data_IF_789507076581
#
_entry.id   IF_789507076581
#
_cell.length_a   1.000
_cell.length_b   1.000
_cell.length_c   1.000
_cell.angle_alpha   90.00
_cell.angle_beta   90.00
_cell.angle_gamma   90.00
#
_symmetry.space_group_name_H-M   'P 1'
#
loop_
_entity.id
_entity.type
_entity.pdbx_description
1 polymer ?
#
# COMPACT_ATOMS: atom_id res chain seq x y z
N UNK A 1 35.01 20.58 18.90
CA UNK A 1 34.24 19.65 18.94
C UNK A 1 33.49 19.94 17.71
N UNK A 2 33.73 19.73 16.31
CA UNK A 2 33.05 19.84 14.46
C UNK A 2 31.11 19.42 15.16
N UNK A 3 30.60 20.55 14.84
CA UNK A 3 29.05 20.43 14.54
C UNK A 3 28.70 19.56 14.25
N UNK A 4 28.13 18.69 14.58
CA UNK A 4 27.43 17.93 13.54
C UNK A 4 26.96 18.39 12.62
N UNK A 5 27.11 18.38 11.19
CA UNK A 5 26.21 18.80 10.38
C UNK A 5 25.28 18.11 10.52
N UNK A 6 23.98 19.21 10.78
CA UNK A 6 22.61 18.93 10.60
C UNK A 6 22.41 18.13 9.07
N UNK A 7 21.85 16.89 9.21
CA UNK A 7 21.20 16.49 8.05
C UNK A 7 20.37 17.02 7.55
N UNK A 8 20.49 17.82 5.95
CA UNK A 8 19.62 18.72 5.39
C UNK A 8 18.65 17.97 5.15
N UNK A 9 17.25 18.18 5.24
CA UNK A 9 16.36 17.64 5.76
C UNK A 9 15.43 16.66 4.22
N UNK A 10 15.62 15.56 4.34
CA UNK A 10 14.60 14.97 2.46
C UNK A 10 13.53 15.52 2.45
N UNK A 11 12.68 15.46 1.17
CA UNK A 11 11.60 15.88 0.98
C UNK A 11 11.05 14.69 0.04
N UNK A 12 10.00 14.15 -0.58
CA UNK A 12 9.71 13.32 -1.25
C UNK A 12 8.54 13.59 -2.07
N UNK A 13 8.89 13.65 -3.22
CA UNK A 13 8.11 14.17 -4.81
C UNK A 13 7.50 12.83 -5.12
N UNK A 14 6.26 12.66 -5.08
CA UNK A 14 5.55 11.16 -5.61
C UNK A 14 4.78 11.74 -6.71
N UNK A 15 4.19 10.31 -7.30
CA UNK A 15 3.09 10.52 -8.32
C UNK A 15 2.80 8.97 -8.66
N UNK A 16 1.64 8.61 -9.06
CA UNK A 16 0.89 7.70 -9.29
C UNK A 16 -0.07 7.09 -10.59
N UNK A 17 0.32 6.22 -10.85
CA UNK A 17 -0.84 5.88 -12.13
C UNK A 17 -1.33 4.65 -11.87
N UNK A 18 -2.70 4.71 -12.19
CA UNK A 18 -3.53 3.29 -12.12
C UNK A 18 -3.93 3.36 -13.58
N UNK A 19 -4.11 2.04 -14.32
CA UNK A 19 -4.89 1.49 -15.07
C UNK A 19 -5.93 0.12 -14.73
N UNK A 20 -7.17 -0.03 -15.78
CA UNK A 20 -8.21 -1.03 -15.58
C UNK A 20 -7.32 -2.20 -16.10
N UNK A 21 -6.58 -1.97 -17.06
CA UNK A 21 -5.98 -3.19 -17.98
C UNK A 21 -7.12 -3.39 -19.00
N UNK A 22 -6.64 -4.53 -19.68
CA UNK A 22 -7.69 -4.81 -20.96
C UNK A 22 -8.05 -5.97 -20.62
N UNK A 23 -8.67 -6.74 -19.97
CA UNK A 23 -8.91 -7.59 -19.28
C UNK A 23 -10.06 -7.57 -18.25
N UNK A 24 -9.68 -6.83 -17.17
CA UNK A 24 -10.30 -6.51 -15.81
C UNK A 24 -11.84 -5.54 -16.40
N UNK A 25 -13.09 -5.92 -15.96
CA UNK A 25 -14.12 -4.81 -15.78
C UNK A 25 -13.97 -3.40 -14.90
N UNK A 26 -13.33 -3.45 -14.12
CA UNK A 26 -13.41 -2.37 -12.79
C UNK A 26 -11.93 -2.49 -12.28
N UNK A 27 -10.99 -1.42 -12.17
CA UNK A 27 -9.86 -1.43 -11.07
C UNK A 27 -10.12 -1.57 -9.34
N UNK A 28 -9.24 -2.47 -9.03
CA UNK A 28 -9.92 -2.67 -7.62
C UNK A 28 -8.59 -2.62 -7.06
N UNK A 29 -7.12 -2.10 -7.91
CA UNK A 29 -6.21 -1.27 -6.97
C UNK A 29 -6.50 0.12 -6.64
N UNK A 30 -5.96 0.32 -5.75
CA UNK A 30 -5.73 1.78 -5.03
C UNK A 30 -3.98 2.44 -4.72
N UNK A 31 -4.29 3.39 -5.23
CA UNK A 31 -2.36 4.13 -4.22
C UNK A 31 -2.86 5.27 -3.94
N UNK A 32 -1.73 5.81 -3.54
CA UNK A 32 -1.54 7.46 -2.39
C UNK A 32 -0.34 7.60 -2.50
N UNK A 33 -0.12 8.81 -3.41
CA UNK A 33 1.20 9.39 -3.76
C UNK A 33 1.12 10.84 -2.47
N UNK A 34 2.00 10.88 -1.45
CA UNK A 34 1.86 12.37 -1.00
C UNK A 34 3.73 12.64 -0.42
N UNK A 35 3.34 13.60 0.66
CA UNK A 35 4.73 14.65 0.30
C UNK A 35 5.87 13.71 1.51
N UNK A 36 5.03 12.40 2.13
CA UNK A 36 5.44 12.40 3.64
C UNK A 36 5.34 10.55 3.13
N UNK A 37 3.96 9.86 2.33
CA UNK A 37 3.56 8.66 2.66
C UNK A 37 3.54 8.37 0.99
N UNK A 38 3.99 6.92 0.70
CA UNK A 38 3.08 6.35 -0.43
C UNK A 38 2.33 4.83 -0.50
N UNK A 39 1.62 4.98 -0.96
CA UNK A 39 0.92 3.67 -0.53
C UNK A 39 0.37 2.73 -1.96
N UNK A 40 0.61 1.62 -1.98
CA UNK A 40 -0.17 1.10 -2.98
C UNK A 40 -0.93 -0.19 -2.48
N UNK A 41 -2.32 -0.39 -2.77
CA UNK A 41 -3.34 -1.73 -2.34
C UNK A 41 -4.02 -2.56 -3.59
N UNK A 42 -4.04 -3.73 -3.40
CA UNK A 42 -4.00 -4.54 -4.87
C UNK A 42 -5.30 -4.96 -4.06
N UNK A 43 -6.62 -4.89 -4.29
CA UNK A 43 -7.78 -5.59 -3.75
C UNK A 43 -8.02 -6.93 -4.66
N UNK A 44 -8.99 -7.60 -3.94
CA UNK A 44 -9.32 -9.04 -4.22
C UNK A 44 -10.28 -9.10 -3.59
N UNK A 45 -11.10 -10.15 -4.38
CA UNK A 45 -12.79 -10.52 -3.93
C UNK A 45 -13.52 -10.06 -5.48
N UNK A 46 -14.70 -11.24 -5.61
CA UNK A 46 -15.77 -10.98 -6.45
C UNK A 46 -16.24 -9.79 -6.60
N UNK A 47 -16.46 -9.13 -8.10
CA UNK A 47 -17.26 -8.02 -8.59
C UNK A 47 -16.56 -6.78 -7.96
N UNK A 48 -17.22 -6.43 -6.59
CA UNK A 48 -16.93 -5.24 -6.32
C UNK A 48 -16.34 -5.17 -4.66
N UNK A 49 -15.80 -6.46 -4.40
CA UNK A 49 -15.08 -6.60 -3.14
C UNK A 49 -14.08 -5.66 -3.08
N UNK A 50 -12.92 -6.08 -3.64
CA UNK A 50 -11.65 -5.73 -4.11
C UNK A 50 -11.57 -4.23 -4.03
N UNK A 51 -12.19 -3.64 -4.99
CA UNK A 51 -12.09 -1.75 -4.86
C UNK A 51 -12.48 -1.30 -4.05
N UNK A 52 -13.71 -1.66 -2.84
CA UNK A 52 -13.84 -1.94 -1.26
C UNK A 52 -12.82 -1.49 -0.86
N UNK A 53 -12.40 -2.76 -0.65
CA UNK A 53 -11.11 -3.35 0.43
C UNK A 53 -9.61 -2.45 0.29
N UNK A 54 -9.52 -2.27 -1.19
CA UNK A 54 -8.25 -1.58 -1.07
C UNK A 54 -8.52 -0.08 -1.07
N UNK A 55 -9.97 0.60 -1.11
CA UNK A 55 -10.03 2.02 -0.37
C UNK A 55 -10.26 1.91 0.80
N UNK A 56 -10.29 1.09 1.25
CA UNK A 56 -10.41 1.14 3.01
C UNK A 56 -8.97 1.44 3.22
N UNK A 57 -7.84 0.11 2.70
CA UNK A 57 -6.46 0.35 3.01
C UNK A 57 -5.57 1.67 2.35
N UNK A 58 -6.10 2.32 1.77
CA UNK A 58 -5.66 3.37 1.33
C UNK A 58 -6.14 4.61 2.14
N UNK A 59 -7.06 4.91 2.51
CA UNK A 59 -7.97 5.53 3.71
C UNK A 59 -7.33 5.92 5.02
N UNK A 60 -7.35 4.24 5.28
CA UNK A 60 -6.38 4.27 7.00
C UNK A 60 -5.08 4.40 6.66
N UNK A 61 -4.49 4.44 5.64
CA UNK A 61 -2.97 4.92 5.61
C UNK A 61 -2.93 6.42 5.29
N UNK A 62 -3.66 7.13 4.35
CA UNK A 62 -3.64 8.19 4.26
C UNK A 62 -3.50 9.25 4.91
N UNK A 63 -4.07 9.35 6.62
CA UNK A 63 -3.93 9.86 7.30
C UNK A 63 -2.64 10.58 8.26
N UNK A 64 -1.83 8.97 7.80
CA UNK A 64 -0.14 9.32 8.39
C UNK A 64 0.27 10.75 7.33
N UNK A 65 -0.28 11.06 6.25
CA UNK A 65 0.44 12.60 5.45
C UNK A 65 0.29 13.57 6.51
N UNK A 66 -0.68 13.58 7.11
CA UNK A 66 -1.20 14.89 7.81
C UNK A 66 -0.66 14.60 9.22
N UNK A 67 -0.24 13.58 9.83
CA UNK A 67 0.48 13.35 10.93
C UNK A 67 2.00 14.72 11.30
N UNK A 68 2.04 15.91 11.97
CA UNK A 68 2.96 16.82 12.17
C UNK A 68 3.87 15.83 13.73
N UNK A 69 3.69 14.72 13.55
CA UNK A 69 4.15 13.77 14.90
C UNK A 69 5.66 14.36 15.39
N UNK A 70 5.86 14.80 14.60
CA UNK A 70 7.82 15.75 15.32
C UNK A 70 8.59 14.42 14.39
N UNK A 71 8.46 13.70 13.79
CA UNK A 71 9.60 12.94 12.75
C UNK A 71 9.99 11.75 13.69
N UNK A 72 9.48 11.19 14.63
CA UNK A 72 9.98 9.96 15.05
C UNK A 72 9.47 8.44 14.35
N UNK A 73 10.51 7.70 14.08
CA UNK A 73 10.73 6.55 13.45
C UNK A 73 9.52 5.62 13.86
N UNK A 74 10.04 5.45 15.07
CA UNK A 74 9.13 4.04 15.86
C UNK A 74 7.29 5.08 16.44
N UNK A 75 7.77 6.28 15.89
CA UNK A 75 5.93 6.50 15.99
C UNK A 75 5.12 6.14 15.16
N UNK A 76 6.12 6.68 13.47
CA UNK A 76 5.18 6.29 12.36
C UNK A 76 5.39 4.71 12.58
N UNK A 77 6.30 3.91 12.63
CA UNK A 77 5.89 2.57 12.53
C UNK A 77 4.87 2.02 13.31
N UNK A 78 4.55 2.29 14.39
CA UNK A 78 3.23 2.03 14.86
C UNK A 78 2.31 2.78 14.17
N UNK A 79 2.04 3.65 13.93
CA UNK A 79 0.70 4.26 12.98
C UNK A 79 1.13 3.64 12.13
N UNK A 80 1.67 2.78 11.10
CA UNK A 80 1.99 2.22 9.74
C UNK A 80 1.05 0.72 10.28
N UNK A 81 1.14 0.08 11.04
CA UNK A 81 1.14 -1.42 11.68
C UNK A 81 -0.46 -1.10 12.37
N UNK A 82 -0.35 0.10 13.34
CA UNK A 82 -2.40 0.57 13.73
C UNK A 82 -2.90 0.61 12.46
N UNK A 83 -2.89 1.49 11.48
CA UNK A 83 -3.47 1.73 10.23
C UNK A 83 -4.05 0.61 10.06
N UNK A 84 -3.05 -0.13 9.20
CA UNK A 84 -3.27 -1.17 8.63
C UNK A 84 -3.94 -2.73 9.23
N UNK A 85 -3.72 -2.71 10.82
CA UNK A 85 -4.83 -3.79 11.56
C UNK A 85 -6.19 -3.05 11.39
N UNK A 86 -6.44 -1.48 11.78
CA UNK A 86 -7.54 -1.02 11.45
C UNK A 86 -8.59 -0.86 10.38
N UNK A 87 -7.20 -1.18 8.96
CA UNK A 87 -7.92 -1.35 7.59
C UNK A 87 -8.47 -2.82 8.15
N UNK A 88 -7.64 -3.80 8.36
CA UNK A 88 -8.38 -4.71 8.18
C UNK A 88 -9.59 -4.96 8.85
N UNK A 89 -9.87 -4.75 10.21
CA UNK A 89 -10.87 -4.64 10.79
C UNK A 89 -12.24 -4.08 10.47
N UNK A 90 -12.09 -2.50 9.90
CA UNK A 90 -12.95 -2.12 8.99
C UNK A 90 -13.70 -3.09 7.81
N UNK A 91 -12.44 -3.79 6.63
CA UNK A 91 -12.55 -4.37 5.90
C UNK A 91 -13.78 -5.80 6.16
N UNK A 92 -13.19 -6.61 7.28
CA UNK A 92 -13.56 -7.66 7.71
C UNK A 92 -15.03 -7.36 8.58
N UNK A 93 -15.10 -6.35 9.01
CA UNK A 93 -16.84 -5.63 9.42
C UNK A 93 -17.55 -5.46 8.56
N UNK A 94 -17.22 -4.97 7.30
CA UNK A 94 -17.83 -4.69 6.32
C UNK A 94 -18.87 -5.83 5.39
N UNK A 95 -17.45 -6.72 5.04
CA UNK A 95 -17.60 -8.13 4.61
C UNK A 95 -19.01 -8.60 5.58
N UNK A 96 -19.17 -8.89 6.44
CA UNK A 96 -19.65 -9.11 7.36
C UNK A 96 -21.35 -8.73 7.39
N UNK A 97 -21.23 -7.51 7.40
CA UNK A 97 -22.52 -6.66 7.16
C UNK A 97 -23.18 -6.64 5.62
N UNK A 98 -22.39 -6.79 4.61
CA UNK A 98 -22.88 -6.90 3.07
C UNK A 98 -22.50 -8.23 2.21
N UNK A 99 -22.87 -8.74 2.67
CA UNK A 99 -23.21 -10.76 2.16
C UNK A 99 -21.87 -10.39 0.38
N UNK A 100 -22.56 -9.45 -0.24
CA UNK A 100 -21.90 -9.01 -1.27
C UNK A 100 -20.75 -8.94 -1.62
N UNK A 101 -20.01 -8.37 -0.77
CA UNK A 101 -18.50 -8.33 -0.46
C UNK A 101 -17.99 -9.57 0.43
N UNK A 102 -18.75 -10.25 0.59
CA UNK A 102 -17.66 -11.61 1.36
C UNK A 102 -16.70 -11.91 0.36
N UNK A 103 -15.37 -12.33 1.14
CA UNK A 103 -14.30 -12.41 0.79
C UNK A 103 -13.75 -11.85 -0.18
N UNK A 104 -14.27 -10.25 0.19
CA UNK A 104 -12.93 -8.92 -0.38
C UNK A 104 -11.45 -8.69 0.74
N UNK A 105 -10.55 -8.93 0.05
CA UNK A 105 -9.62 -8.73 0.61
C UNK A 105 -8.44 -7.49 0.07
N UNK A 106 -7.37 -7.22 0.64
CA UNK A 106 -6.73 -6.27 -0.28
C UNK A 106 -5.21 -6.58 -0.07
N UNK A 107 -4.01 -6.66 -0.38
CA UNK A 107 -2.60 -6.27 0.00
C UNK A 107 -2.19 -4.96 0.46
N UNK A 108 -1.02 -4.35 0.83
CA UNK A 108 -1.04 -3.42 1.01
C UNK A 108 0.55 -2.86 1.43
N UNK A 109 1.46 -2.42 0.40
CA UNK A 109 2.43 -1.90 0.59
C UNK A 109 2.80 -0.21 0.91
N UNK A 110 3.37 -0.53 1.97
CA UNK A 110 3.22 1.70 2.16
C UNK A 110 5.26 1.95 2.46
N UNK A 111 5.25 3.09 1.89
CA UNK A 111 6.42 3.41 2.26
C UNK A 111 6.45 5.17 2.95
N UNK A 112 6.76 5.08 4.02
CA UNK A 112 6.80 6.81 4.72
C UNK A 112 8.44 7.59 4.93
N UNK A 113 8.54 8.42 4.83
CA UNK A 113 9.79 9.17 4.91
C UNK A 113 9.75 9.97 6.26
N UNK A 114 10.06 9.23 7.04
CA UNK A 114 10.83 10.33 8.54
C UNK A 114 11.69 10.49 8.98
N UNK A 115 12.66 11.88 9.45
CA UNK A 115 13.15 12.06 9.92
C UNK A 115 15.05 10.81 9.87
N UNK A 116 14.53 11.16 8.24
CA UNK A 116 16.20 10.65 7.46
C UNK A 116 15.88 9.03 7.49
N UNK A 117 14.41 8.34 7.72
CA UNK A 117 14.84 7.09 7.52
C UNK A 117 13.30 6.67 6.73
N UNK A 118 13.31 5.58 5.62
CA UNK A 118 12.34 4.74 5.24
C UNK A 118 11.44 3.60 6.18
N UNK A 119 10.41 4.49 6.48
CA UNK A 119 9.78 3.32 7.07
C UNK A 119 8.47 2.30 6.16
N UNK A 120 8.75 0.78 5.79
CA UNK A 120 8.17 0.14 5.11
C UNK A 120 7.51 -0.86 6.01
N UNK A 121 5.84 -1.18 5.29
CA UNK A 121 4.83 -1.81 6.01
C UNK A 121 4.22 -2.54 4.78
N UNK A 122 4.68 -4.17 4.57
CA UNK A 122 3.75 -4.49 3.83
C UNK A 122 3.31 -6.07 4.10
N UNK A 123 2.05 -6.71 3.44
CA UNK A 123 1.31 -7.67 3.11
C UNK A 123 0.99 -7.91 1.96
N UNK A 124 1.20 -8.82 1.46
CA UNK A 124 0.53 -9.48 0.51
C UNK A 124 1.79 -9.71 -0.79
N UNK A 125 1.71 -10.10 -2.11
CA UNK A 125 2.45 -9.90 -3.57
C UNK A 125 2.49 -8.84 -4.59
N UNK A 126 1.99 -7.62 -4.23
CA UNK A 126 2.64 -6.55 -4.19
C UNK A 126 4.07 -6.01 -4.25
N UNK A 127 4.62 -5.06 -4.96
CA UNK A 127 6.10 -4.89 -4.35
C UNK A 127 6.52 -3.84 -4.16
N UNK A 128 7.47 -3.54 -3.33
CA UNK A 128 8.39 -2.00 -3.58
C UNK A 128 9.63 -1.68 -3.93
N UNK A 129 10.33 -1.41 -4.84
CA UNK A 129 11.27 -1.49 -5.09
C UNK A 129 12.16 -0.17 -4.87
N UNK A 130 13.67 -0.31 -4.64
CA UNK A 130 14.49 0.90 -4.89
C UNK A 130 15.35 1.23 -5.42
N UNK A 131 15.32 1.81 -6.22
CA UNK A 131 16.62 2.19 -6.73
C UNK A 131 17.66 3.34 -6.07
N UNK A 132 18.73 2.85 -5.77
CA UNK A 132 19.60 3.36 -4.85
C UNK A 132 21.08 3.34 -6.00
N UNK A 133 21.41 4.46 -6.18
CA UNK A 133 23.37 4.63 -6.75
C UNK A 133 23.24 3.73 -8.43
N UNK A 134 22.19 3.81 -8.94
CA UNK A 134 22.09 2.97 -10.10
C UNK A 134 21.45 1.52 -10.33
N UNK A 135 21.19 1.32 -9.08
CA UNK A 135 20.96 -0.43 -8.72
C UNK A 135 19.23 -0.36 -8.11
N UNK A 136 18.65 -1.48 -8.95
CA UNK A 136 17.39 -1.52 -8.27
C UNK A 136 17.38 -2.69 -7.77
N UNK A 137 16.78 -2.75 -6.18
CA UNK A 137 16.82 -3.32 -5.06
C UNK A 137 15.52 -3.65 -5.00
N UNK A 138 14.59 -5.12 -5.00
CA UNK A 138 13.79 -5.47 -4.55
C UNK A 138 13.25 -5.50 -2.86
N UNK A 139 12.66 -5.13 -2.19
CA UNK A 139 12.80 -4.35 -0.77
C UNK A 139 11.85 -5.18 0.06
N UNK A 140 10.29 -5.70 -0.67
CA UNK A 140 9.41 -6.31 -0.39
C UNK A 140 9.51 -7.88 -0.63
N UNK A 141 9.15 -9.04 0.16
CA UNK A 141 9.35 -10.56 -0.20
C UNK A 141 7.87 -10.74 -0.13
N UNK A 142 7.42 -11.32 -1.32
CA UNK A 142 5.85 -11.65 -1.85
C UNK A 142 5.05 -12.82 -0.95
N UNK A 143 4.45 -12.26 0.06
CA UNK A 143 3.21 -13.44 0.57
C UNK A 143 2.78 -14.12 -0.37
N UNK A 144 3.66 -14.84 -1.22
CA UNK A 144 2.69 -15.71 -2.14
C UNK A 144 3.16 -17.37 -2.17
N UNK A 145 2.47 -17.99 -2.45
CA UNK A 145 2.44 -19.41 -2.18
C UNK A 145 4.10 -19.80 -3.19
N UNK A 146 4.33 -19.55 -4.40
CA UNK A 146 5.57 -19.66 -4.90
C UNK A 146 6.64 -18.96 -4.31
N UNK A 147 6.57 -17.78 -4.11
CA UNK A 147 7.50 -17.10 -3.01
C UNK A 147 8.00 -17.86 -1.97
N UNK A 148 7.30 -19.09 -1.20
CA UNK A 148 6.91 -19.96 -0.01
C UNK A 148 8.47 -21.17 -0.66
N UNK A 149 7.56 -21.53 -1.90
CA UNK A 149 8.20 -23.09 -2.59
C UNK A 149 9.58 -22.02 -2.35
N UNK A 150 9.88 -20.64 -3.20
CA UNK A 150 11.22 -20.58 -3.70
C UNK A 150 12.24 -20.12 -2.00
N UNK A 151 11.60 -19.62 -1.44
CA UNK A 151 12.18 -19.46 0.12
C UNK A 151 12.67 -20.69 1.16
N UNK A 152 12.20 -22.12 0.09
CA UNK A 152 11.96 -23.39 1.00
C UNK A 152 12.79 -24.35 0.21
N UNK A 153 13.57 -23.73 -0.78
CA UNK A 153 14.17 -24.59 -1.68
C UNK A 153 13.77 -25.62 -2.62
N UNK A 154 12.32 -25.64 -2.85
CA UNK A 154 11.52 -26.78 -3.44
C UNK A 154 11.30 -26.37 -5.18
N UNK A 155 11.35 -24.87 -5.57
CA UNK A 155 10.95 -24.08 -6.99
C UNK A 155 12.21 -22.93 -6.97
N UNK A 156 12.86 -22.95 -7.85
CA UNK A 156 13.82 -21.58 -8.32
C UNK A 156 12.86 -20.48 -8.81
N UNK A 157 13.72 -19.53 -8.79
CA UNK A 157 12.87 -18.28 -9.36
C UNK A 157 11.87 -18.24 -10.40
N UNK A 158 12.96 -18.92 -11.42
CA UNK A 158 12.27 -19.43 -13.18
C UNK A 158 11.47 -20.00 -12.98
N UNK A 159 11.14 -21.09 -12.42
CA UNK A 159 10.06 -22.19 -12.10
C UNK A 159 8.97 -21.59 -11.51
N UNK A 160 8.95 -20.57 -10.55
CA UNK A 160 8.15 -19.84 -10.46
C UNK A 160 6.93 -18.94 -11.27
N UNK A 161 7.67 -18.33 -11.85
CA UNK A 161 6.88 -17.29 -13.43
C UNK A 161 5.73 -18.18 -13.90
N UNK A 162 6.26 -19.72 -14.21
CA UNK A 162 5.23 -20.73 -14.82
C UNK A 162 4.39 -21.76 -13.92
N UNK A 163 4.56 -21.04 -12.98
CA UNK A 163 4.07 -22.27 -11.44
C UNK A 163 2.58 -22.22 -11.68
N UNK A 164 1.58 -23.12 -11.56
CA UNK A 164 0.15 -22.95 -11.60
C UNK A 164 -0.57 -22.08 -10.75
N UNK A 165 -0.02 -22.18 -9.54
CA UNK A 165 -0.30 -21.23 -8.09
C UNK A 165 0.39 -20.32 -8.01
N UNK A 166 0.78 -19.43 -9.54
CA UNK A 166 1.80 -18.17 -9.02
C UNK A 166 0.73 -16.83 -8.81
N UNK A 167 -0.15 -17.07 -8.67
CA UNK A 167 -1.33 -15.81 -8.34
C UNK A 167 -2.39 -16.53 -6.88
N UNK A 168 -1.83 -17.42 -6.44
CA UNK A 168 -2.21 -17.37 -5.04
C UNK A 168 -1.81 -16.32 -3.91
N UNK A 169 -1.75 -15.53 -3.10
CA UNK A 169 -1.08 -15.11 -2.19
C UNK A 169 -1.90 -15.40 -0.72
N UNK A 170 -1.28 -15.20 0.54
CA UNK A 170 -1.20 -16.57 1.31
C UNK A 170 -1.34 -15.62 2.57
N UNK A 171 -1.30 -13.87 2.90
CA UNK A 171 -1.08 -12.97 3.61
C UNK A 171 -2.17 -11.90 2.66
N UNK A 172 -3.11 -11.41 3.01
CA UNK A 172 -3.65 -10.33 2.99
C UNK A 172 -4.96 -9.60 3.86
N UNK A 173 -5.17 -8.80 3.80
CA UNK A 173 -6.24 -7.98 4.70
C UNK A 173 -7.83 -8.58 4.53
N UNK A 174 -8.69 -8.71 5.39
CA UNK A 174 -9.91 -9.22 4.87
C UNK A 174 -9.83 -11.00 5.35
N UNK A 175 -9.40 -11.52 5.34
CA UNK A 175 -9.23 -12.97 5.69
C UNK A 175 -9.00 -13.25 7.41
N UNK A 176 -10.39 -13.47 7.52
CA UNK A 176 -10.20 -13.95 9.02
C UNK A 176 -9.35 -14.85 9.72
N UNK A 177 -8.97 -16.34 8.88
CA UNK A 177 -7.83 -17.27 9.34
C UNK A 177 -6.06 -16.57 9.66
N UNK A 178 -5.59 -15.55 9.34
CA UNK A 178 -4.52 -15.22 9.15
C UNK A 178 -4.28 -13.71 9.44
N UNK A 179 -2.92 -13.69 10.49
CA UNK A 179 -2.57 -12.42 10.85
C UNK A 179 -2.32 -11.55 10.53
N UNK A 180 -2.76 -10.23 10.26
CA UNK A 180 -2.89 -9.17 9.60
C UNK A 180 -1.79 -8.45 9.65
N UNK A 181 -1.03 -8.63 10.76
CA UNK A 181 0.11 -7.22 10.93
C UNK A 181 1.12 -7.11 9.63
N UNK A 182 1.47 -6.04 9.19
CA UNK A 182 2.26 -5.95 8.23
C UNK A 182 3.78 -6.25 8.34
N UNK A 183 4.75 -6.79 7.84
CA UNK A 183 6.03 -6.77 8.00
C UNK A 183 6.38 -5.60 7.71
N UNK A 184 7.05 -4.54 8.75
CA UNK A 184 7.71 -3.59 8.78
C UNK A 184 9.76 -4.04 8.42
N UNK A 185 9.66 -2.51 8.17
CA UNK A 185 11.37 -2.74 8.30
C UNK A 185 11.60 -1.03 8.05
N UNK A 186 12.44 -1.00 8.63
CA UNK A 186 13.59 0.78 8.29
C UNK A 186 14.93 0.74 7.99
N UNK A 187 14.88 1.51 6.87
CA UNK A 187 15.83 1.62 6.11
C UNK A 187 17.18 3.33 6.32
N UNK A 188 17.82 3.74 6.49
CA UNK A 188 18.11 5.08 5.77
C UNK A 188 18.11 5.56 4.68
N UNK A 189 17.07 6.75 4.78
CA UNK A 189 16.57 7.55 3.46
C UNK A 189 18.23 7.92 3.28
N UNK A 190 18.56 8.16 1.33
CA UNK A 190 19.48 8.61 1.09
C UNK A 190 18.83 10.13 -0.10
N UNK A 191 19.67 11.05 -0.02
CA UNK A 191 19.20 11.69 -1.34
C UNK A 191 19.41 11.36 -2.66
N UNK A 192 18.79 11.06 -3.69
CA UNK A 192 18.49 10.45 -4.58
C UNK A 192 17.80 9.23 -4.58
N UNK A 193 17.19 8.51 -3.35
CA UNK A 193 16.70 7.29 -3.61
C UNK A 193 15.66 7.38 -4.48
N UNK A 194 14.68 6.57 -5.37
CA UNK A 194 13.91 6.41 -6.24
C UNK A 194 13.48 5.01 -5.58
N UNK A 195 11.93 5.38 -5.42
CA UNK A 195 10.91 4.06 -4.88
C UNK A 195 9.98 4.01 -5.98
N UNK A 196 9.57 2.35 -6.24
CA UNK A 196 8.44 2.42 -6.81
C UNK A 196 7.71 1.05 -6.04
N UNK A 197 6.63 1.45 -5.79
CA UNK A 197 5.25 0.74 -5.60
C UNK A 197 4.78 0.66 -6.70
N UNK A 198 4.28 -1.31 -6.68
CA UNK A 198 3.46 -1.33 -8.10
C UNK A 198 2.72 -2.84 -7.59
N UNK A 199 1.32 -3.14 -8.36
CA UNK A 199 0.81 -4.17 -8.31
C UNK A 199 1.48 -5.29 -9.13
N UNK A 200 0.90 -6.49 -8.64
CA UNK A 200 1.24 -7.90 -9.40
C UNK A 200 0.85 -7.60 -10.70
N UNK A 201 -0.14 -6.85 -11.94
CA UNK A 201 -0.45 -6.73 -12.83
C UNK A 201 0.77 -6.33 -13.48
N UNK A 202 1.54 -5.19 -12.96
CA UNK A 202 2.96 -4.77 -13.79
C UNK A 202 4.22 -5.56 -13.33
N UNK A 203 4.47 -6.07 -11.89
CA UNK A 203 5.84 -7.00 -11.75
C UNK A 203 5.55 -8.70 -12.05
N UNK A 204 4.62 -8.64 -12.03
CA UNK A 204 4.04 -9.94 -13.04
C UNK A 204 4.20 -10.26 -14.31
N UNK A 205 4.63 -9.54 -14.81
CA UNK A 205 4.98 -9.31 -16.16
C UNK A 205 6.08 -8.75 -16.96
N UNK A 206 6.47 -7.88 -16.45
CA UNK A 206 7.65 -6.92 -16.14
C UNK A 206 8.87 -7.52 -15.37
N UNK A 207 9.86 -7.65 -16.27
CA UNK A 207 11.11 -8.05 -15.60
C UNK A 207 12.19 -7.16 -14.13
N UNK A 208 12.66 -7.30 -13.68
CA UNK A 208 13.28 -6.23 -12.51
C UNK A 208 14.51 -5.62 -13.58
N UNK A 209 15.12 -6.06 -14.53
CA UNK A 209 15.74 -5.33 -15.16
C UNK A 209 15.37 -4.17 -16.25
N UNK A 210 13.92 -4.35 -16.80
CA UNK A 210 13.51 -3.38 -17.31
C UNK A 210 13.06 -2.68 -16.98
N UNK A 211 12.48 -2.90 -15.75
CA UNK A 211 12.31 -1.59 -14.62
C UNK A 211 13.40 -0.96 -14.09
N UNK A 212 14.05 -1.58 -13.75
CA UNK A 212 16.00 -0.84 -13.64
C UNK A 212 15.89 0.22 -15.09
N UNK A 213 16.19 -0.09 -15.64
CA UNK A 213 15.98 0.34 -17.29
C UNK A 213 15.52 1.63 -17.03
N UNK A 214 14.17 1.31 -17.22
CA UNK A 214 13.31 2.24 -17.13
C UNK A 214 13.71 3.55 -15.90
N UNK A 215 13.52 3.13 -14.82
CA UNK A 215 13.54 3.80 -13.29
C UNK A 215 14.53 5.05 -13.61
N UNK A 216 16.11 4.23 -14.29
CA UNK A 216 17.32 5.19 -14.51
C UNK A 216 17.50 5.83 -15.35
N UNK A 217 16.63 5.25 -16.57
CA UNK A 217 16.36 6.47 -17.46
C UNK A 217 15.40 7.87 -17.91
N UNK A 218 14.07 7.63 -17.13
CA UNK A 218 13.18 8.38 -16.91
C UNK A 218 13.44 9.08 -15.78
N UNK A 219 13.67 10.64 -15.80
CA UNK A 219 14.07 11.21 -14.62
C UNK A 219 12.46 11.78 -13.76
N UNK A 220 11.46 12.14 -14.76
CA UNK A 220 10.36 12.30 -14.50
C UNK A 220 9.43 11.11 -13.73
N UNK A 221 9.09 11.35 -12.90
CA UNK A 221 8.19 10.31 -12.19
C UNK A 221 6.82 10.06 -12.62
N UNK A 222 6.32 11.03 -13.40
CA UNK A 222 5.26 10.59 -13.93
C UNK A 222 5.43 10.11 -15.10
N UNK A 223 6.51 10.45 -16.17
CA UNK A 223 6.69 9.70 -17.48
C UNK A 223 7.13 8.17 -17.26
N UNK A 224 7.95 8.47 -15.88
CA UNK A 224 8.30 7.12 -15.34
C UNK A 224 7.04 6.12 -15.10
N UNK A 225 6.26 6.43 -14.64
CA UNK A 225 4.90 5.93 -14.30
C UNK A 225 4.30 5.37 -14.79
N UNK A 226 3.75 6.14 -16.48
CA UNK A 226 2.94 5.96 -17.45
C UNK A 226 4.06 4.61 -18.22
N UNK A 227 4.98 5.05 -17.99
CA UNK A 227 6.01 4.39 -19.17
C UNK A 227 5.78 2.66 -18.88
N UNK A 228 5.69 2.93 -17.35
CA UNK A 228 6.11 1.59 -16.57
C UNK A 228 4.65 0.61 -16.35
N UNK A 229 3.13 1.35 -16.76
CA UNK A 229 2.55 0.82 -16.83
C UNK A 229 2.10 0.86 -18.31
N UNK A 230 2.33 1.47 -19.09
CA UNK A 230 2.40 1.23 -20.59
C UNK A 230 3.22 -0.05 -20.90
N UNK A 231 4.20 -0.38 -20.53
CA UNK A 231 5.03 -1.46 -21.13
C UNK A 231 4.59 -2.68 -20.38
N UNK A 232 3.86 -2.82 -19.18
CA UNK A 232 3.34 -3.90 -18.64
C UNK A 232 2.02 -4.19 -19.31
N UNK A 233 0.96 -3.45 -19.35
CA UNK A 233 0.17 -3.63 -20.47
C UNK A 233 0.28 -4.03 -21.74
N UNK A 234 2.12 -3.60 -22.76
CA UNK A 234 1.96 -4.09 -23.86
C UNK A 234 2.32 -5.40 -24.01
N UNK A 235 3.25 -6.01 -22.60
CA UNK A 235 3.87 -7.19 -22.12
C UNK A 235 2.70 -8.36 -22.13
N UNK A 236 1.34 -7.69 -21.62
CA UNK A 236 0.27 -8.70 -22.04
C UNK A 236 -0.49 -8.76 -20.63
N UNK A 237 -0.42 -7.93 -19.99
CA UNK A 237 -1.19 -7.90 -18.55
C UNK A 237 -2.48 -8.05 -18.61
N UNK A 238 -2.71 -8.70 -17.64
CA UNK A 238 -4.68 -9.20 -17.38
C UNK A 238 -5.16 -8.42 -16.41
N UNK A 239 -4.16 -8.10 -15.38
CA UNK A 239 -4.67 -7.21 -14.46
C UNK A 239 -5.17 -6.02 -14.48
N UNK A 240 -5.38 -5.29 -13.38
CA UNK A 240 -5.07 -3.69 -13.44
C UNK A 240 -3.53 -3.41 -13.07
N UNK A 241 -3.22 -2.49 -13.11
CA UNK A 241 -1.80 -2.19 -13.28
C UNK A 241 -1.29 -1.07 -12.77
N UNK A 242 -1.20 -0.56 -11.95
CA UNK A 242 -0.73 0.40 -10.70
C UNK A 242 0.48 0.54 -10.71
N UNK A 243 1.34 1.68 -10.43
CA UNK A 243 2.52 2.36 -10.72
C UNK A 243 2.65 3.38 -9.51
N UNK A 244 3.44 3.67 -8.39
CA UNK A 244 3.35 5.16 -7.44
C UNK A 244 5.24 5.10 -7.63
N UNK A 245 5.79 6.13 -8.06
CA UNK A 245 7.08 6.55 -8.17
C UNK A 245 7.22 7.80 -7.24
N UNK A 246 8.33 7.49 -6.44
CA UNK A 246 8.63 8.81 -5.05
C UNK A 246 9.88 8.88 -5.44
N UNK A 247 10.48 10.27 -5.65
CA UNK A 247 12.33 10.83 -5.24
C UNK A 247 12.11 11.50 -3.78
N UNK A 248 13.69 11.12 -3.70
CA UNK A 248 13.99 11.72 -2.09
C UNK A 248 14.77 12.84 -2.81
N UNK A 249 14.36 14.14 -2.14
CA UNK A 249 15.19 15.25 -2.80
C UNK A 249 15.59 16.03 -1.63
N UNK A 250 17.05 16.42 -1.77
CA UNK A 250 16.99 17.38 -0.47
C UNK A 250 16.47 19.42 -1.06
N UNK A 251 16.11 19.65 0.35
CA UNK A 251 16.15 21.15 0.33
C UNK A 251 17.42 21.75 0.04
N UNK A 252 17.76 22.31 -1.18
CA UNK A 252 19.17 22.77 -1.50
C UNK A 252 19.14 24.39 -0.91
N UNK A 253 18.29 24.93 -0.50
CA UNK A 253 18.16 26.08 0.31
C UNK A 253 17.57 26.63 2.19
N UNK A 254 18.17 27.65 2.37
CA UNK A 254 17.25 27.59 3.79
C UNK A 254 15.78 28.26 3.81
N UNK A 255 15.47 28.63 2.42
CA UNK A 255 14.28 28.85 2.41
C UNK A 255 13.34 28.29 2.06
N UNK A 256 13.17 26.85 2.65
CA UNK A 256 12.29 25.27 2.80
C UNK A 256 11.32 25.70 2.76
N UNK A 257 10.34 27.58 3.04
CA UNK A 257 9.44 27.27 3.42
C UNK A 257 8.43 27.60 2.20
N UNK A 258 9.23 27.31 0.59
CA UNK A 258 9.00 27.92 -0.45
C UNK A 258 8.87 26.89 -1.54
N UNK A 259 9.02 25.41 -0.80
CA UNK A 259 8.76 24.25 -1.76
C UNK A 259 7.35 24.27 -1.91
N UNK A 260 6.78 24.18 -3.24
CA UNK A 260 5.45 24.00 -3.45
C UNK A 260 4.60 22.88 -2.78
N UNK A 261 4.34 22.94 -1.64
CA UNK A 261 3.17 21.58 -1.22
C UNK A 261 2.13 21.04 -2.23
N UNK A 262 3.18 19.82 -2.49
CA UNK A 262 2.44 18.54 -3.29
C UNK A 262 0.97 18.21 -3.01
N UNK A 263 0.11 18.40 -3.55
CA UNK A 263 -1.49 18.10 -2.99
C UNK A 263 -1.14 16.60 -3.28
N UNK A 264 -1.63 15.54 -2.12
CA UNK A 264 -1.76 14.20 -1.67
C UNK A 264 -1.98 14.02 -3.60
N UNK A 265 -2.23 12.88 -4.39
CA UNK A 265 -2.52 12.23 -5.32
C UNK A 265 -3.00 10.46 -4.91
N UNK A 266 -4.40 10.72 -5.63
CA UNK A 266 -5.20 9.02 -5.01
C UNK A 266 -5.70 8.12 -6.45
N UNK A 267 -4.99 7.37 -6.61
CA UNK A 267 -5.23 7.03 -7.96
C UNK A 267 -5.81 5.36 -7.81
N UNK A 268 -6.84 4.69 -8.74
CA UNK A 268 -7.05 3.54 -8.78
C UNK A 268 -8.72 3.58 -8.02
N UNK A 269 -9.49 2.83 -7.52
CA UNK A 269 -10.51 2.58 -6.47
C UNK A 269 -11.18 3.82 -6.07
N UNK A 270 -9.69 3.97 -4.99
CA UNK A 270 -9.73 4.75 -4.32
C UNK A 270 -10.20 6.42 -4.95
N UNK A 271 -10.29 6.54 -5.78
CA UNK A 271 -9.82 7.38 -6.42
C UNK A 271 -11.95 8.01 -6.70
N UNK A 272 -12.35 6.89 -7.05
CA UNK A 272 -13.88 7.03 -7.69
C UNK A 272 -14.93 7.34 -6.57
N UNK A 273 -14.30 7.62 -5.39
CA UNK A 273 -14.65 7.19 -3.98
C UNK A 273 -14.68 8.55 -3.11
N UNK A 274 -14.15 10.06 -3.97
CA UNK A 274 -13.41 11.27 -2.78
C UNK A 274 -14.92 11.58 -2.32
N UNK A 275 -15.20 11.05 -1.42
CA UNK A 275 -16.06 11.82 -0.05
C UNK A 275 -14.37 12.69 0.89
N UNK A 276 -14.57 13.46 1.06
CA UNK A 276 -13.11 14.38 2.15
C UNK A 276 -13.00 13.25 2.85
N UNK A 277 -11.69 13.03 2.97
CA UNK A 277 -10.75 12.02 4.13
C UNK A 277 -11.27 12.60 5.64
N UNK A 278 -11.74 14.30 6.00
CA UNK A 278 -12.51 14.83 6.97
C UNK A 278 -13.44 14.14 7.65
N UNK A 279 -13.93 13.37 6.82
CA UNK A 279 -16.06 12.66 7.06
C UNK A 279 -15.52 11.68 7.83
N UNK A 280 -14.61 10.53 7.03
CA UNK A 280 -14.49 9.51 7.72
C UNK A 280 -13.48 9.65 9.38
N UNK A 281 -12.93 10.27 9.45
CA UNK A 281 -12.73 10.56 10.87
C UNK A 281 -13.45 10.64 12.21
N UNK A 282 -14.72 11.34 11.22
CA UNK A 282 -16.30 11.95 12.57
C UNK A 282 -17.03 10.61 12.55
N UNK A 283 -17.04 10.08 11.42
CA UNK A 283 -18.24 8.82 11.89
C UNK A 283 -18.01 7.99 13.76
N UNK A 284 -18.83 8.67 13.94
CA UNK A 284 -18.73 7.66 15.82
C UNK A 284 -19.11 6.48 15.19
N UNK A 285 -17.96 5.42 15.42
CA UNK A 285 -17.96 4.35 15.79
C UNK A 285 -19.55 3.89 16.44
N UNK A 286 -20.20 3.08 15.50
CA UNK A 286 -21.74 2.87 16.35
C UNK A 286 -21.41 1.95 17.81
N UNK A 287 -21.25 2.78 18.60
CA UNK A 287 -21.13 1.70 20.15
C UNK A 287 -22.59 0.55 19.62
N UNK A 288 -22.20 -0.78 20.08
CA UNK A 288 -23.26 -1.37 20.41
C UNK A 288 -24.12 -1.56 21.45
N UNK A 289 -25.54 -1.51 20.38
CA UNK A 289 -26.72 -1.06 21.26
C UNK A 289 -26.08 -1.73 23.11
N UNK A 290 -26.46 -0.99 23.41
CA UNK A 290 -26.65 -1.63 25.37
C UNK A 290 -27.60 -2.69 25.19
N UNK A 291 -27.49 -3.86 25.92
CA UNK A 291 -28.37 -4.86 26.45
C UNK A 291 -29.00 -4.51 27.14
N UNK A 292 -30.20 -4.37 26.67
CA UNK A 292 -31.08 -4.28 27.71
C UNK A 292 -31.19 -5.40 29.12
N UNK A 293 -31.01 -5.10 30.00
CA UNK A 293 -31.33 -5.76 31.39
C UNK A 293 -32.76 -6.17 31.10
N UNK A 294 -33.84 -6.48 31.15
CA UNK A 294 -34.75 -7.03 31.36
C UNK A 294 -34.91 -9.06 30.50
N UNK A 295 -34.82 -9.55 30.96
CA UNK A 295 -35.74 -10.08 30.90
C UNK A 295 -35.23 -11.01 32.46
N UNK A 296 -36.06 -11.25 33.19
CA UNK A 296 -36.01 -11.74 34.41
C UNK A 296 -37.34 -13.33 34.04
N UNK A 297 -36.75 -13.77 34.12
CA UNK A 297 -37.91 -15.12 34.06
C UNK A 297 -38.94 -15.05 35.23
N UNK A 298 -40.36 -15.27 34.36
CA UNK A 298 -41.37 -15.21 35.58
C UNK A 298 -41.33 -16.46 36.24
N UNK A 299 -42.03 -16.56 37.08
CA UNK A 299 -42.16 -17.36 38.08
C UNK A 299 -43.23 -18.47 37.79
N UNK A 300 -43.19 -19.61 37.92
CA UNK A 300 -44.09 -20.77 37.04
C UNK A 300 -45.48 -20.99 38.07
N UNK A 301 -46.73 -21.17 38.40
CA UNK A 301 -47.23 -20.85 38.99
C UNK A 301 -47.47 -22.80 39.52
N UNK A 302 -47.59 -22.76 40.99
CA UNK A 302 -47.92 -23.84 41.67
C UNK A 302 -48.93 -24.20 41.53
N UNK A 303 -49.30 -25.54 40.76
CA UNK A 303 -50.63 -26.70 41.53
C UNK A 303 -50.10 -28.17 41.03
#
# INVERSE_FOLDING_TARGET
>A
MPKSAASQPLFLYSTTVSDVGTVRANNQDSSFAGEHLIAMCDGMGGHAGGDTASSIAIRSLAHIEQDDTGGNVETISRMMETSVMAAHDAIVGKAKRERKLAGMGTTVTAVALVAGYWVIAHIGDSRAYLLRDGHLSRITCDHSYVQHLINTGRITPSEAKNHPQRNVVMRVLGDFDIDPRPDISIRRAHPADRWLLCSDGLCGVLEDSTIEETMTTLSDQGECAQRLVQMALRAGSTDNVTAVIADATLALDADAFDLPHQTPLVGGAASRNLEPIADIVNEPVATAPALREDDSPASAPQH
#
